data_IF_540324771449
#
_entry.id   IF_540324771449
#
_cell.length_a   1.000
_cell.length_b   1.000
_cell.length_c   1.000
_cell.angle_alpha   90.00
_cell.angle_beta   90.00
_cell.angle_gamma   90.00
#
_symmetry.space_group_name_H-M   'P 1'
#
loop_
_entity.id
_entity.type
_entity.pdbx_description
1 polymer ?
#
# COMPACT_ATOMS: atom_id res chain seq x y z
N UNK A 1 -27.40 -6.84 -7.21
CA UNK A 1 -28.04 -5.30 -7.75
C UNK A 1 -27.21 -5.04 -8.66
N UNK A 2 -28.17 -4.53 -10.08
CA UNK A 2 -27.37 -3.89 -11.13
C UNK A 2 -28.21 -2.36 -11.34
N UNK A 3 -27.03 -1.50 -11.55
CA UNK A 3 -27.58 0.01 -11.29
C UNK A 3 -27.37 0.39 -12.73
N UNK A 4 -27.99 0.92 -13.64
CA UNK A 4 -27.30 1.58 -14.52
C UNK A 4 -27.01 3.44 -13.97
N UNK A 5 -25.93 3.83 -15.04
CA UNK A 5 -25.39 5.07 -14.43
C UNK A 5 -25.17 5.78 -15.68
N UNK A 6 -26.17 6.49 -16.20
CA UNK A 6 -25.70 8.09 -17.47
C UNK A 6 -24.20 8.99 -16.49
N UNK A 7 -23.24 8.78 -17.22
CA UNK A 7 -22.26 10.12 -16.72
C UNK A 7 -22.64 11.11 -17.64
N UNK A 8 -23.01 12.19 -17.37
CA UNK A 8 -22.71 13.59 -17.65
C UNK A 8 -22.13 14.10 -18.75
N UNK A 9 -22.13 14.64 -19.60
CA UNK A 9 -21.12 14.89 -20.04
C UNK A 9 -20.08 16.12 -19.99
N UNK A 10 -18.85 16.11 -20.47
CA UNK A 10 -18.01 17.08 -19.99
C UNK A 10 -18.20 18.42 -20.54
N UNK A 11 -17.88 19.12 -20.03
CA UNK A 11 -17.71 20.99 -19.89
C UNK A 11 -16.81 21.20 -21.19
N UNK A 12 -15.65 20.63 -20.64
CA UNK A 12 -14.40 20.86 -21.41
C UNK A 12 -13.40 19.70 -21.94
N UNK A 13 -12.75 20.17 -23.08
CA UNK A 13 -11.52 19.39 -23.12
C UNK A 13 -10.54 19.17 -22.20
N UNK A 14 -11.01 17.87 -21.60
CA UNK A 14 -9.96 17.64 -20.64
C UNK A 14 -7.63 17.58 -20.83
N UNK A 15 -7.40 17.75 -21.77
CA UNK A 15 -6.12 17.70 -22.55
C UNK A 15 -6.11 18.96 -22.55
N UNK A 16 -6.64 19.95 -22.78
CA UNK A 16 -6.82 21.33 -23.68
C UNK A 16 -7.39 22.36 -22.97
N UNK A 17 -8.58 21.90 -22.69
CA UNK A 17 -9.46 22.71 -21.64
C UNK A 17 -10.35 23.75 -22.72
N UNK A 18 -10.34 23.56 -23.47
CA UNK A 18 -11.55 24.30 -24.58
C UNK A 18 -13.20 23.24 -24.26
N UNK A 19 -13.70 24.48 -24.17
CA UNK A 19 -15.39 24.02 -24.01
C UNK A 19 -16.00 23.68 -25.34
N UNK A 20 -17.01 22.77 -25.14
CA UNK A 20 -17.69 23.04 -26.74
C UNK A 20 -17.37 22.42 -27.93
N UNK A 21 -15.86 22.09 -27.74
CA UNK A 21 -15.54 22.01 -29.41
C UNK A 21 -14.40 20.90 -29.27
N UNK A 22 -15.48 19.22 -28.78
CA UNK A 22 -15.50 18.18 -28.79
C UNK A 22 -16.76 17.29 -29.27
N UNK A 23 -16.77 16.14 -29.82
CA UNK A 23 -17.26 15.55 -30.47
C UNK A 23 -17.70 14.08 -29.71
N UNK A 24 -18.75 13.50 -29.56
CA UNK A 24 -18.73 11.95 -29.10
C UNK A 24 -18.55 11.04 -30.10
N UNK A 25 -17.46 10.36 -29.75
CA UNK A 25 -16.84 9.31 -30.51
C UNK A 25 -16.68 7.78 -30.06
N UNK A 26 -18.19 6.98 -29.81
CA UNK A 26 -18.22 6.20 -29.12
C UNK A 26 -18.60 5.58 -27.67
N UNK A 27 -18.85 5.00 -27.28
CA UNK A 27 -19.29 4.45 -26.27
C UNK A 27 -18.74 3.19 -26.23
N UNK A 28 -18.80 3.02 -24.52
CA UNK A 28 -18.76 1.06 -24.03
C UNK A 28 -19.57 1.50 -22.61
N UNK A 29 -19.68 0.64 -22.06
CA UNK A 29 -20.77 -0.01 -20.87
C UNK A 29 -19.46 -0.77 -19.99
N UNK A 30 -19.01 -0.41 -19.09
CA UNK A 30 -18.19 -0.90 -17.85
C UNK A 30 -18.85 -0.94 -16.72
N UNK A 31 -18.92 -2.10 -16.30
CA UNK A 31 -19.26 -2.29 -15.43
C UNK A 31 -18.15 -2.60 -13.78
N UNK A 32 -18.74 -1.46 -12.85
CA UNK A 32 -17.97 -0.93 -11.34
C UNK A 32 -17.97 -1.82 -10.39
N UNK A 33 -17.74 -2.82 -9.53
CA UNK A 33 -17.90 -3.27 -8.82
C UNK A 33 -17.85 -2.34 -7.64
N UNK A 34 -19.12 -2.33 -6.30
CA UNK A 34 -19.61 -1.59 -5.63
C UNK A 34 -19.79 -1.94 -4.03
N UNK A 35 -20.04 -0.97 -3.24
CA UNK A 35 -20.38 -1.94 -1.79
C UNK A 35 -20.90 -3.04 -1.62
N UNK A 36 -21.11 -4.10 -1.66
CA UNK A 36 -22.58 -4.57 -1.09
C UNK A 36 -24.01 -3.71 -0.25
N UNK A 37 -24.69 -3.83 -0.54
CA UNK A 37 -26.18 -3.10 0.02
C UNK A 37 -26.50 -4.33 0.49
N UNK A 38 -27.05 -4.18 1.96
CA UNK A 38 -28.13 -5.71 2.82
C UNK A 38 -26.90 -6.88 2.43
N UNK A 39 -26.36 -7.33 2.24
CA UNK A 39 -25.65 -8.19 2.27
C UNK A 39 -25.22 -9.33 0.65
N UNK A 40 -25.86 -7.92 -0.61
CA UNK A 40 -25.98 -8.14 -1.83
C UNK A 40 -24.80 -7.64 -2.68
N UNK A 41 -24.06 -8.70 -3.74
CA UNK A 41 -22.88 -7.31 -4.66
C UNK A 41 -23.81 -6.78 -5.43
N UNK A 42 -23.21 -5.48 -5.60
CA UNK A 42 -23.35 -4.13 -6.08
C UNK A 42 -22.74 -4.10 -7.23
N UNK A 43 -23.23 -3.80 -8.33
CA UNK A 43 -22.60 -3.47 -9.91
C UNK A 43 -23.35 -1.94 -10.17
N UNK A 44 -22.33 -1.34 -10.78
CA UNK A 44 -22.93 -0.29 -11.46
C UNK A 44 -22.25 -0.24 -13.24
N UNK A 45 -23.40 -0.31 -14.07
CA UNK A 45 -22.93 -0.12 -15.10
C UNK A 45 -22.66 0.97 -15.66
N UNK A 46 -22.18 1.57 -15.92
CA UNK A 46 -21.42 3.05 -16.19
C UNK A 46 -20.89 2.89 -17.73
N UNK A 47 -21.98 4.33 -18.11
CA UNK A 47 -21.44 4.30 -20.15
C UNK A 47 -20.80 5.14 -20.23
N UNK A 48 -19.81 4.74 -20.23
CA UNK A 48 -18.47 5.34 -20.89
C UNK A 48 -17.94 5.78 -22.20
N UNK A 49 -18.64 7.19 -22.06
CA UNK A 49 -18.05 8.00 -23.47
C UNK A 49 -16.72 8.41 -24.20
N UNK A 50 -16.56 8.62 -25.23
CA UNK A 50 -15.19 8.73 -25.80
C UNK A 50 -15.76 10.33 -25.97
N UNK A 51 -14.71 11.02 -26.20
CA UNK A 51 -14.86 12.38 -27.36
C UNK A 51 -13.70 12.30 -28.02
N UNK A 52 -13.32 13.07 -28.72
CA UNK A 52 -12.39 13.41 -29.48
C UNK A 52 -12.16 15.65 -30.06
N UNK A 53 -12.05 16.07 -29.41
CA UNK A 53 -11.59 17.21 -29.32
C UNK A 53 -11.05 17.82 -30.80
N UNK A 54 -11.97 18.57 -31.48
CA UNK A 54 -11.50 19.52 -32.59
C UNK A 54 -10.50 20.84 -32.76
N UNK A 55 -10.15 21.27 -31.05
CA UNK A 55 -9.18 22.11 -31.15
C UNK A 55 -7.89 21.51 -30.96
N UNK A 56 -7.55 20.27 -30.39
CA UNK A 56 -6.20 19.80 -30.23
C UNK A 56 -6.56 18.17 -30.76
N UNK A 57 -7.29 17.78 -31.55
CA UNK A 57 -7.41 16.60 -32.37
C UNK A 57 -7.25 15.54 -31.10
N UNK A 58 -6.93 15.59 -30.16
CA UNK A 58 -6.85 14.27 -29.48
C UNK A 58 -8.34 13.54 -28.80
N UNK A 59 -8.00 12.66 -28.58
CA UNK A 59 -9.55 11.45 -28.01
C UNK A 59 -9.03 11.85 -26.29
N UNK A 60 -9.94 11.35 -25.56
CA UNK A 60 -10.04 11.26 -24.21
C UNK A 60 -11.31 11.13 -23.68
N UNK A 61 -11.51 10.41 -22.57
CA UNK A 61 -12.53 9.48 -22.00
C UNK A 61 -12.55 10.39 -20.39
N UNK A 62 -13.69 11.00 -19.83
CA UNK A 62 -13.73 11.82 -18.87
C UNK A 62 -13.49 11.01 -17.90
N UNK A 63 -12.39 11.92 -16.89
CA UNK A 63 -12.44 10.96 -15.46
C UNK A 63 -13.54 10.62 -14.98
N UNK A 64 -13.48 9.98 -14.09
CA UNK A 64 -14.36 9.38 -13.14
C UNK A 64 -13.91 9.60 -11.86
N UNK A 65 -13.65 10.56 -11.16
CA UNK A 65 -12.83 10.87 -9.67
C UNK A 65 -13.43 9.69 -8.57
N UNK A 66 -15.16 9.37 -8.59
CA UNK A 66 -15.47 8.30 -7.98
C UNK A 66 -15.17 6.90 -8.28
N UNK A 67 -14.11 6.46 -9.03
CA UNK A 67 -13.82 5.02 -9.88
C UNK A 67 -13.01 4.85 -9.88
N UNK A 68 -12.12 3.82 -9.96
CA UNK A 68 -10.62 3.83 -9.87
C UNK A 68 -10.96 2.58 -10.60
N UNK A 69 -10.85 2.87 -12.35
CA UNK A 69 -10.87 2.45 -13.86
C UNK A 69 -9.70 1.17 -13.66
N UNK A 70 -8.35 1.22 -12.90
CA UNK A 70 -8.27 -0.43 -13.02
C UNK A 70 -8.20 -1.29 -12.37
N UNK A 71 -9.62 -0.94 -11.37
CA UNK A 71 -9.42 -2.15 -10.30
C UNK A 71 -11.17 -2.45 -10.87
N UNK A 72 -11.93 -1.85 -11.80
CA UNK A 72 -12.90 -2.02 -12.17
C UNK A 72 -13.94 -1.82 -10.94
N UNK A 73 -13.84 -0.81 -10.09
CA UNK A 73 -14.75 -0.44 -8.64
C UNK A 73 -14.69 1.02 -8.42
N UNK A 74 -15.92 1.30 -7.69
CA UNK A 74 -15.90 2.70 -6.91
C UNK A 74 -14.99 2.92 -5.89
N UNK A 75 -14.40 4.07 -6.07
CA UNK A 75 -12.98 4.37 -5.32
C UNK A 75 -13.63 4.13 -3.62
N UNK A 76 -14.69 4.49 -2.74
CA UNK A 76 -15.42 3.77 -1.75
C UNK A 76 -15.33 2.13 -1.37
N UNK A 77 -15.62 1.61 -2.52
CA UNK A 77 -14.95 0.03 -2.44
C UNK A 77 -13.76 0.08 -2.76
N UNK A 78 -12.39 0.49 -3.21
CA UNK A 78 -11.35 0.28 -3.14
C UNK A 78 -10.45 0.96 -1.35
N UNK A 79 -11.34 2.04 -1.42
CA UNK A 79 -10.77 2.76 -0.09
C UNK A 79 -10.63 1.33 1.59
N UNK A 80 -12.46 0.73 1.08
CA UNK A 80 -12.81 -0.30 2.27
C UNK A 80 -12.21 -1.31 1.93
N UNK A 81 -11.34 -1.55 1.11
CA UNK A 81 -10.78 -3.12 0.97
C UNK A 81 -9.22 -2.98 1.73
N UNK A 82 -9.20 -1.63 1.00
CA UNK A 82 -7.54 -0.93 1.53
C UNK A 82 -7.80 -0.91 3.03
N UNK A 83 -8.85 -0.05 3.55
CA UNK A 83 -8.18 -0.42 4.99
C UNK A 83 -8.88 -2.31 5.73
N UNK A 84 -9.56 -2.65 5.39
CA UNK A 84 -10.21 -4.23 6.15
C UNK A 84 -8.78 -4.69 5.66
N UNK A 85 -8.00 -4.58 4.70
CA UNK A 85 -7.19 -5.98 3.97
C UNK A 85 -6.04 -5.86 5.25
N UNK A 86 -5.65 -4.94 6.17
CA UNK A 86 -4.58 -4.54 7.16
C UNK A 86 -5.38 -5.37 8.36
N UNK A 87 -6.84 -5.38 8.69
CA UNK A 87 -7.59 -6.19 10.42
C UNK A 87 -7.32 -6.99 9.67
N UNK A 88 -7.99 -8.02 8.52
CA UNK A 88 -8.71 -9.26 8.67
C UNK A 88 -8.16 -9.75 7.09
N UNK A 89 -7.78 -11.00 7.34
CA UNK A 89 -7.48 -12.06 6.80
C UNK A 89 -8.56 -11.41 5.11
N UNK A 90 -7.35 -11.73 3.73
CA UNK A 90 -7.98 -11.57 2.40
C UNK A 90 -8.94 -12.52 2.00
N UNK A 91 -8.97 -13.44 2.34
CA UNK A 91 -10.57 -14.43 2.24
C UNK A 91 -11.70 -13.48 2.98
N UNK A 92 -11.15 -13.09 3.98
CA UNK A 92 -12.69 -12.63 4.38
C UNK A 92 -12.96 -11.57 4.03
N UNK A 93 -12.24 -10.26 4.05
CA UNK A 93 -12.21 -9.20 2.88
C UNK A 93 -12.86 -9.36 1.35
N UNK A 94 -12.46 -10.20 0.88
CA UNK A 94 -13.32 -11.11 -0.04
C UNK A 94 -14.50 -11.76 0.15
N UNK A 95 -14.46 -12.29 0.88
CA UNK A 95 -15.96 -12.70 1.22
C UNK A 95 -17.00 -11.39 1.62
N UNK A 96 -17.16 -10.73 2.33
CA UNK A 96 -17.64 -9.84 2.70
C UNK A 96 -18.01 -8.72 1.15
N UNK A 97 -17.06 -8.51 0.74
CA UNK A 97 -17.05 -7.35 -0.73
C UNK A 97 -17.40 -8.05 -1.79
N UNK A 98 -17.50 -9.42 -2.38
CA UNK A 98 -17.70 -10.38 -3.67
C UNK A 98 -16.45 -10.14 -4.48
N UNK A 99 -15.25 -9.61 -4.21
CA UNK A 99 -14.35 -9.66 -4.63
C UNK A 99 -13.37 -10.86 -4.55
N UNK A 100 -12.74 -10.61 -5.60
CA UNK A 100 -11.72 -12.66 -5.59
C UNK A 100 -10.16 -11.95 -4.75
N UNK A 101 -10.04 -12.81 -3.50
CA UNK A 101 -8.93 -12.68 -3.02
C UNK A 101 -7.60 -12.20 -3.54
N UNK A 102 -7.40 -12.82 -4.84
CA UNK A 102 -6.29 -12.09 -5.64
C UNK A 102 -6.12 -10.54 -5.20
N UNK A 103 -7.79 -10.32 -6.14
CA UNK A 103 -7.52 -8.49 -6.23
C UNK A 103 -7.72 -7.88 -4.82
N UNK A 104 -8.26 -8.32 -3.59
CA UNK A 104 -7.77 -8.03 -2.62
C UNK A 104 -6.51 -7.72 -1.99
N UNK A 105 -5.61 -8.86 -2.38
CA UNK A 105 -4.12 -8.75 -2.32
C UNK A 105 -3.47 -7.92 -2.91
N UNK A 106 -4.41 -7.64 -4.40
CA UNK A 106 -3.24 -6.56 -5.62
C UNK A 106 -3.30 -5.24 -4.70
N UNK A 107 -4.70 -4.71 -4.09
CA UNK A 107 -4.83 -3.85 -3.58
C UNK A 107 -4.26 -2.82 -2.30
N UNK A 108 -4.34 -4.39 -1.19
CA UNK A 108 -2.81 -4.42 0.04
C UNK A 108 -1.57 -4.18 -0.14
N UNK A 109 -0.95 -4.81 -1.49
CA UNK A 109 0.23 -4.25 -2.23
C UNK A 109 0.47 -3.69 -2.17
N UNK A 110 -0.52 -2.85 -3.23
CA UNK A 110 -0.37 -1.15 -3.84
C UNK A 110 0.16 -0.22 -2.71
N UNK A 111 -1.14 -0.58 -1.70
CA UNK A 111 -0.83 0.67 -0.32
C UNK A 111 0.23 0.25 0.33
N UNK A 112 0.70 -0.99 0.78
CA UNK A 112 1.58 -1.54 1.13
C UNK A 112 3.16 -1.05 0.62
N UNK A 113 3.20 -1.11 -0.23
CA UNK A 113 4.61 -0.41 -1.14
C UNK A 113 4.36 1.12 -1.29
N UNK A 114 3.12 2.04 -1.45
CA UNK A 114 3.42 3.39 -0.84
C UNK A 114 3.66 3.84 0.18
N UNK A 115 3.07 3.13 1.40
CA UNK A 115 3.55 3.37 2.84
C UNK A 115 4.92 3.23 2.98
N UNK A 116 5.56 2.03 2.41
CA UNK A 116 7.05 2.07 2.59
C UNK A 116 7.74 2.92 1.70
N UNK A 117 7.45 3.34 1.02
CA UNK A 117 8.21 4.44 -0.02
C UNK A 117 8.23 5.76 0.76
N UNK A 118 7.01 6.25 1.73
CA UNK A 118 6.58 7.36 2.63
C UNK A 118 7.37 6.75 4.09
N UNK A 119 7.80 5.71 4.25
CA UNK A 119 8.58 5.34 5.19
C UNK A 119 10.19 5.84 5.51
N UNK A 120 10.43 6.39 6.49
CA UNK A 120 12.03 6.69 6.42
C UNK A 120 11.92 6.64 8.04
N UNK A 121 12.71 5.70 8.42
CA UNK A 121 13.33 5.35 9.84
C UNK A 121 14.66 6.09 10.32
N UNK A 122 14.84 6.95 11.18
CA UNK A 122 16.02 7.65 11.88
C UNK A 122 16.82 6.43 12.45
N UNK A 123 17.69 6.28 12.34
CA UNK A 123 18.84 5.71 13.00
C UNK A 123 18.89 6.01 14.62
N UNK A 124 17.91 5.16 15.43
CA UNK A 124 17.93 5.40 16.87
C UNK A 124 19.62 5.35 17.47
N UNK A 125 19.07 6.43 18.73
CA UNK A 125 20.85 6.56 19.68
C UNK A 125 20.63 5.21 20.81
N UNK A 126 19.27 5.17 20.95
CA UNK A 126 19.30 3.11 21.40
C UNK A 126 18.55 2.55 21.05
N UNK A 127 19.32 1.61 20.20
CA UNK A 127 18.71 0.62 19.63
C UNK A 127 18.48 -0.89 20.08
N UNK A 128 16.83 -1.57 20.16
CA UNK A 128 16.54 -2.69 20.78
C UNK A 128 16.10 -3.78 19.52
N UNK A 129 17.44 -4.86 19.87
CA UNK A 129 17.23 -5.83 18.89
C UNK A 129 16.19 -7.10 20.04
N UNK A 130 15.40 -8.04 19.30
CA UNK A 130 15.10 -9.03 20.10
C UNK A 130 14.71 -9.91 18.98
N UNK A 131 13.94 -11.09 19.23
CA UNK A 131 13.25 -12.12 18.54
C UNK A 131 11.89 -12.33 18.95
N UNK A 132 11.19 -12.36 17.64
CA UNK A 132 9.69 -11.94 17.35
C UNK A 132 9.63 -13.98 17.11
N UNK A 133 8.58 -15.44 17.72
CA UNK A 133 8.43 -16.33 17.22
C UNK A 133 6.95 -15.68 16.67
N UNK A 134 6.71 -15.91 14.82
CA UNK A 134 5.76 -15.51 13.92
C UNK A 134 5.82 -16.33 12.63
N UNK A 135 4.87 -17.39 12.35
CA UNK A 135 4.44 -18.49 11.83
C UNK A 135 5.54 -19.32 11.98
N UNK A 136 5.49 -19.94 13.00
CA UNK A 136 6.58 -20.96 13.33
C UNK A 136 7.92 -20.42 12.90
N UNK A 137 8.28 -19.63 13.27
CA UNK A 137 9.68 -19.37 12.82
C UNK A 137 10.49 -17.56 13.56
N UNK A 138 11.39 -17.72 14.37
CA UNK A 138 11.85 -16.79 14.94
C UNK A 138 12.61 -15.68 13.95
N UNK A 139 12.09 -14.53 14.08
CA UNK A 139 12.17 -13.26 13.38
C UNK A 139 13.44 -12.16 13.95
N UNK A 140 13.90 -11.29 13.71
CA UNK A 140 14.53 -10.48 14.36
C UNK A 140 13.57 -9.47 14.32
N UNK A 141 13.64 -8.69 15.42
CA UNK A 141 12.78 -7.26 15.44
C UNK A 141 13.46 -6.00 15.76
N UNK A 142 13.67 -5.26 14.97
CA UNK A 142 14.56 -4.04 15.97
C UNK A 142 13.79 -2.54 15.79
N UNK A 143 14.22 -2.42 17.57
CA UNK A 143 13.07 -0.81 17.71
C UNK A 143 13.91 0.23 18.00
N UNK A 144 13.32 1.28 17.81
CA UNK A 144 13.76 2.36 18.51
C UNK A 144 13.22 2.27 20.10
N UNK A 145 14.16 2.44 20.81
CA UNK A 145 13.64 2.29 22.57
C UNK A 145 13.42 3.17 22.73
N UNK A 146 13.74 4.71 22.49
CA UNK A 146 13.98 6.20 23.00
C UNK A 146 12.20 6.42 22.87
N UNK A 147 12.24 6.29 21.59
CA UNK A 147 10.59 6.68 20.62
C UNK A 147 9.27 5.63 20.61
N UNK A 148 10.30 4.30 21.36
CA UNK A 148 9.09 3.46 21.74
C UNK A 148 8.41 2.68 20.27
N UNK A 149 8.95 3.13 19.13
CA UNK A 149 9.08 2.13 17.40
C UNK A 149 9.57 1.43 17.37
N UNK A 150 8.82 0.43 16.28
CA UNK A 150 9.21 -0.30 15.17
C UNK A 150 10.34 -0.14 14.53
N UNK A 151 11.08 -0.47 14.06
CA UNK A 151 12.36 0.47 13.44
C UNK A 151 12.00 -0.71 12.13
N UNK A 152 11.99 -2.46 12.05
CA UNK A 152 12.26 -3.37 11.35
C UNK A 152 11.45 -4.57 11.70
N UNK A 153 11.10 -5.60 11.06
CA UNK A 153 11.21 -6.52 10.97
C UNK A 153 11.53 -8.14 10.09
N UNK A 154 12.42 -8.08 10.20
CA UNK A 154 14.04 -9.08 9.32
C UNK A 154 12.99 -10.71 9.65
N UNK A 155 13.00 -10.84 8.63
CA UNK A 155 12.11 -12.55 8.39
C UNK A 155 13.23 -14.05 8.98
N UNK A 156 14.06 -13.31 9.21
CA UNK A 156 15.21 -14.20 9.78
C UNK A 156 15.79 -13.33 11.41
N UNK A 157 16.09 -14.03 12.33
CA UNK A 157 17.27 -13.95 13.04
C UNK A 157 18.82 -13.90 12.53
N UNK A 158 18.95 -14.78 11.37
CA UNK A 158 20.74 -15.43 11.16
C UNK A 158 21.42 -13.97 11.61
N UNK A 159 22.69 -13.85 11.89
CA UNK A 159 23.85 -13.12 12.04
C UNK A 159 23.75 -12.33 10.73
N UNK A 160 24.28 -13.09 9.57
CA UNK A 160 24.59 -12.89 8.26
C UNK A 160 23.53 -11.55 8.05
N UNK A 161 22.34 -12.06 8.59
CA UNK A 161 20.83 -10.85 7.76
C UNK A 161 21.18 -9.71 8.83
N UNK A 162 21.13 -9.90 9.97
CA UNK A 162 21.31 -8.84 11.24
C UNK A 162 22.23 -7.57 10.67
N UNK A 163 22.97 -8.43 10.43
CA UNK A 163 24.77 -7.88 10.07
C UNK A 163 24.70 -6.71 9.32
N UNK A 164 23.85 -7.45 7.81
CA UNK A 164 23.73 -6.74 6.01
C UNK A 164 22.72 -5.58 6.55
N UNK A 165 21.77 -5.45 7.80
CA UNK A 165 20.46 -4.54 7.89
C UNK A 165 21.60 -3.44 8.71
N UNK A 166 22.08 -3.64 9.83
CA UNK A 166 23.32 -3.07 10.49
C UNK A 166 23.82 -1.84 9.85
N UNK A 167 24.63 -3.11 8.58
CA UNK A 167 25.46 -2.01 7.61
C UNK A 167 24.81 -1.39 6.60
N UNK A 168 23.45 -0.77 6.93
CA UNK A 168 22.58 0.17 6.28
C UNK A 168 21.91 1.05 6.40
N UNK A 169 22.38 0.86 7.84
CA UNK A 169 21.85 2.28 9.32
C UNK A 169 22.28 3.44 8.65
N UNK A 170 21.73 4.62 8.16
CA UNK A 170 22.16 5.87 8.21
C UNK A 170 23.31 6.37 9.43
N UNK A 171 24.07 7.03 9.48
CA UNK A 171 24.93 7.34 10.22
C UNK A 171 25.09 6.67 11.58
N UNK A 172 25.02 5.30 11.71
CA UNK A 172 25.22 4.27 12.39
C UNK A 172 25.99 4.64 13.85
N UNK A 173 26.99 5.78 13.42
CA UNK A 173 27.59 6.05 14.79
C UNK A 173 27.00 6.57 15.57
N UNK A 174 25.71 6.86 15.76
CA UNK A 174 24.73 7.72 16.47
C UNK A 174 24.53 6.59 17.49
N UNK A 175 24.53 5.53 17.22
CA UNK A 175 24.30 4.39 17.92
C UNK A 175 25.28 4.08 19.34
N UNK A 176 24.74 4.57 20.36
CA UNK A 176 24.92 5.03 21.74
C UNK A 176 24.83 3.22 22.27
N UNK A 177 23.76 2.97 22.76
CA UNK A 177 23.29 1.47 23.25
C UNK A 177 22.02 0.61 22.37
N UNK A 178 22.93 -0.40 22.40
CA UNK A 178 21.94 -1.44 21.90
C UNK A 178 21.42 -2.81 22.84
N UNK A 179 20.01 -2.86 23.36
CA UNK A 179 19.50 -3.76 24.43
C UNK A 179 19.29 -4.32 23.25
N UNK A 180 19.90 -5.94 23.74
CA UNK A 180 19.51 -7.52 23.42
C UNK A 180 20.03 -8.27 24.38
N UNK A 181 19.17 -9.46 23.71
CA UNK A 181 19.04 -10.82 24.49
C UNK A 181 20.82 -11.48 24.59
N UNK A 182 21.34 -11.73 25.44
CA UNK A 182 23.05 -12.92 25.56
C UNK A 182 22.89 -13.74 24.16
N UNK A 183 22.25 -13.27 22.98
CA UNK A 183 22.63 -14.27 22.12
C UNK A 183 23.77 -13.85 21.39
N UNK A 184 24.40 -14.93 21.28
CA UNK A 184 26.38 -14.87 20.64
C UNK A 184 25.97 -14.23 19.11
N UNK A 185 24.86 -14.62 18.34
CA UNK A 185 25.03 -13.99 16.75
C UNK A 185 24.60 -12.63 17.18
N UNK A 186 23.31 -11.93 17.62
CA UNK A 186 23.42 -10.72 18.19
C UNK A 186 24.57 -9.52 18.09
N UNK A 187 25.21 -10.17 19.50
CA UNK A 187 26.47 -9.84 20.15
C UNK A 187 27.77 -9.81 19.36
N UNK A 188 28.05 -10.44 18.10
CA UNK A 188 28.81 -10.76 17.40
C UNK A 188 28.58 -9.44 16.26
N UNK A 189 27.35 -9.43 15.40
CA UNK A 189 27.07 -8.44 14.94
C UNK A 189 26.92 -7.31 15.21
N UNK A 190 26.48 -6.67 16.23
CA UNK A 190 27.03 -5.16 16.98
C UNK A 190 27.94 -5.22 16.90
N UNK A 191 29.15 -6.06 17.51
CA UNK A 191 30.61 -5.35 17.76
C UNK A 191 31.16 -5.33 16.40
N UNK A 192 30.73 -6.07 15.54
CA UNK A 192 31.44 -5.82 14.11
C UNK A 192 30.87 -4.62 13.17
N UNK A 193 29.50 -3.97 13.29
CA UNK A 193 29.05 -3.27 12.65
C UNK A 193 29.07 -1.61 13.86
N UNK A 194 28.65 -1.58 14.72
CA UNK A 194 28.27 -0.38 15.54
C UNK A 194 29.62 -0.44 16.97
N UNK A 195 30.55 -0.47 16.87
CA UNK A 195 31.53 -0.72 17.87
C UNK A 195 31.80 0.27 19.13
N UNK A 196 31.27 1.36 18.91
CA UNK A 196 30.88 2.59 19.66
C UNK A 196 29.89 2.56 20.38
N UNK A 197 29.19 1.35 20.46
CA UNK A 197 27.78 1.11 21.10
C UNK A 197 28.03 0.09 22.34
N UNK A 198 27.38 0.60 23.27
CA UNK A 198 27.40 -0.28 24.22
C UNK A 198 26.03 -1.04 24.39
N UNK A 199 26.64 -2.60 24.35
CA UNK A 199 25.68 -3.53 24.67
C UNK A 199 25.23 -3.61 26.30
N UNK A 200 23.61 -3.74 25.88
CA UNK A 200 23.32 -3.59 27.41
C UNK A 200 22.30 -4.95 27.24
#
# INVERSE_FOLDING_TARGET
MHFQVDVPDPIACEECGVQGEFVRFGKRDVPYRDLPIHGKRVTLSVVRRRYTCRACKTTFRPQLPEMVDGFRMTLRLHEYVEKESFNHPYTFVAAQTGLDEKTVRDIFNARAEFLGRWHRFETPRILGIDELYLNKRYRCILTNIEERTLLDLLATRRQDVVTNYLMKLKDRQKVEIVSMDMWNPYRAAVKAVLPQARIV
#
